data_IF_812959191218
#
_entry.id   IF_812959191218
#
_cell.length_a   1.000
_cell.length_b   1.000
_cell.length_c   1.000
_cell.angle_alpha   90.00
_cell.angle_beta   90.00
_cell.angle_gamma   90.00
#
_symmetry.space_group_name_H-M   'P 1'
#
loop_
_entity.id
_entity.type
_entity.pdbx_description
1 polymer ?
#
# COMPACT_ATOMS: atom_id res chain seq x y z
N UNK A 1 -9.61 -10.58 30.01
CA UNK A 1 -8.25 -9.81 29.56
C UNK A 1 -7.99 -9.93 28.57
N UNK A 2 -8.43 -9.67 27.47
CA UNK A 2 -8.34 -9.44 26.24
C UNK A 2 -8.58 -8.37 25.22
N UNK A 3 -9.29 -7.28 26.07
CA UNK A 3 -9.08 -5.75 25.63
C UNK A 3 -7.60 -4.81 25.41
N UNK A 4 -6.70 -5.41 26.32
CA UNK A 4 -5.63 -4.10 26.32
C UNK A 4 -4.73 -4.25 25.20
N UNK A 5 -4.23 -5.67 24.66
CA UNK A 5 -3.71 -5.74 23.76
C UNK A 5 -4.33 -5.41 22.55
N UNK A 6 -5.83 -5.22 22.42
CA UNK A 6 -6.53 -4.77 20.92
C UNK A 6 -6.15 -2.94 20.87
N UNK A 7 -6.12 -2.76 22.24
CA UNK A 7 -6.00 -1.21 21.98
C UNK A 7 -4.85 -0.61 21.42
N UNK A 8 -3.65 -1.76 22.00
CA UNK A 8 -2.10 -1.18 21.69
C UNK A 8 -2.01 -1.16 20.09
N UNK A 9 -2.85 -2.72 19.22
CA UNK A 9 -2.72 -2.62 18.29
C UNK A 9 -3.16 -1.55 17.52
N UNK A 10 -4.65 -0.95 18.14
CA UNK A 10 -5.00 -0.14 17.15
C UNK A 10 -4.54 1.16 17.58
N UNK A 11 -3.69 1.85 18.17
CA UNK A 11 -2.69 3.03 18.38
C UNK A 11 -1.96 2.78 17.16
N UNK A 12 -1.21 1.82 17.13
CA UNK A 12 -0.52 1.98 15.92
C UNK A 12 -0.47 2.35 14.62
N UNK A 13 -1.43 2.55 14.11
CA UNK A 13 -2.37 2.94 12.64
C UNK A 13 -2.85 3.93 11.91
N UNK A 14 -3.31 4.81 13.60
CA UNK A 14 -3.75 6.12 13.23
C UNK A 14 -3.01 7.00 12.18
N UNK A 15 -4.06 7.90 11.19
CA UNK A 15 -3.55 8.73 10.73
C UNK A 15 -2.61 9.80 10.55
N UNK A 16 -2.34 9.66 12.22
CA UNK A 16 -1.84 11.21 12.90
C UNK A 16 -0.02 11.26 12.67
N UNK A 17 0.12 10.45 11.98
CA UNK A 17 1.81 9.97 11.20
C UNK A 17 2.36 10.53 9.80
N UNK A 18 1.16 10.95 9.15
CA UNK A 18 1.30 11.46 8.27
C UNK A 18 1.90 12.88 7.98
N UNK A 19 2.96 13.27 7.92
CA UNK A 19 3.77 14.23 7.55
C UNK A 19 3.62 14.37 6.50
N UNK A 20 2.72 15.81 5.72
CA UNK A 20 2.38 16.32 5.15
C UNK A 20 3.62 17.41 4.55
N UNK A 21 4.88 17.10 4.07
CA UNK A 21 5.62 18.17 3.74
C UNK A 21 6.82 17.77 3.59
N UNK A 22 7.44 18.38 2.12
CA UNK A 22 8.57 17.79 1.69
C UNK A 22 8.19 17.91 -0.26
N UNK A 23 9.54 18.15 -0.82
CA UNK A 23 9.32 18.06 -2.44
C UNK A 23 10.82 16.92 -2.07
N UNK A 24 10.66 15.22 -3.24
CA UNK A 24 11.30 14.55 -3.33
C UNK A 24 11.79 14.95 -4.54
N UNK A 25 13.04 14.44 -4.77
CA UNK A 25 13.62 14.74 -6.31
C UNK A 25 13.58 13.20 -7.10
N UNK A 26 12.55 13.44 -7.91
CA UNK A 26 11.95 11.88 -8.70
C UNK A 26 12.97 12.17 -9.76
N UNK A 27 13.57 10.49 -10.26
CA UNK A 27 14.43 10.41 -11.38
C UNK A 27 13.36 10.62 -12.50
N UNK A 28 14.14 11.52 -13.60
CA UNK A 28 13.14 11.29 -14.68
C UNK A 28 12.49 9.90 -15.46
N UNK A 29 13.52 9.13 -15.32
CA UNK A 29 13.30 7.81 -15.87
C UNK A 29 12.09 7.07 -15.18
N UNK A 30 11.60 7.41 -13.51
CA UNK A 30 10.40 6.69 -13.06
C UNK A 30 9.17 7.49 -13.88
N UNK A 31 9.01 8.76 -14.62
CA UNK A 31 8.06 9.25 -15.75
C UNK A 31 7.08 9.60 -14.87
N UNK A 32 7.18 10.46 -13.49
CA UNK A 32 6.01 10.51 -12.63
C UNK A 32 4.84 11.40 -13.35
N UNK A 33 3.76 11.32 -12.74
CA UNK A 33 2.74 11.63 -13.77
C UNK A 33 2.01 13.13 -12.40
N UNK A 34 1.49 14.05 -13.06
CA UNK A 34 0.99 15.32 -12.01
C UNK A 34 0.41 14.78 -10.42
N UNK A 35 0.20 13.82 -10.89
CA UNK A 35 -0.60 12.86 -10.10
C UNK A 35 -0.41 11.99 -8.64
N UNK A 36 1.28 11.84 -9.08
CA UNK A 36 2.45 11.08 -8.40
C UNK A 36 3.17 12.06 -7.05
N UNK A 37 2.95 10.89 -5.84
CA UNK A 37 2.99 11.59 -4.61
C UNK A 37 4.07 10.74 -3.83
N UNK A 38 4.64 11.04 -2.74
CA UNK A 38 5.90 10.20 -1.96
C UNK A 38 5.11 9.67 -0.44
N UNK A 39 5.85 9.12 0.08
CA UNK A 39 5.08 8.21 1.46
C UNK A 39 6.69 7.46 1.93
N UNK A 40 7.12 7.93 3.26
CA UNK A 40 7.80 7.46 4.09
C UNK A 40 7.60 5.65 4.30
N UNK A 41 8.17 4.81 3.88
CA UNK A 41 8.30 3.58 4.35
C UNK A 41 8.48 3.46 5.83
N UNK A 42 7.07 2.79 6.62
CA UNK A 42 7.59 2.11 8.36
C UNK A 42 6.73 1.10 7.59
N UNK A 43 7.95 0.28 8.99
CA UNK A 43 8.44 -0.81 9.51
C UNK A 43 9.03 -2.09 8.10
N UNK A 44 9.15 -3.23 8.77
CA UNK A 44 10.01 -4.27 8.04
C UNK A 44 9.48 -5.19 7.11
N UNK A 45 8.37 -5.40 6.97
CA UNK A 45 7.50 -6.52 6.04
C UNK A 45 8.07 -6.63 4.52
N UNK A 46 8.90 -5.45 3.69
CA UNK A 46 9.43 -5.84 2.48
C UNK A 46 11.04 -6.15 2.56
N UNK A 47 11.51 -6.21 4.40
CA UNK A 47 13.19 -6.02 4.33
C UNK A 47 13.03 -8.19 3.72
N UNK A 48 14.48 -8.19 2.79
CA UNK A 48 15.54 -7.04 2.74
C UNK A 48 15.93 -6.21 1.71
N UNK A 49 14.56 -6.00 0.58
CA UNK A 49 14.55 -5.61 -0.41
C UNK A 49 14.26 -3.76 -0.19
N UNK A 50 13.27 -3.46 1.11
CA UNK A 50 12.65 -2.03 0.87
C UNK A 50 13.24 -2.52 3.03
N UNK A 51 13.62 -1.14 3.24
CA UNK A 51 13.70 -1.05 4.76
C UNK A 51 12.70 0.38 5.19
N UNK A 52 12.45 0.13 6.19
CA UNK A 52 11.69 1.50 6.94
C UNK A 52 13.04 3.26 6.71
N UNK A 53 12.04 4.01 6.24
CA UNK A 53 12.71 5.38 5.82
C UNK A 53 12.62 5.27 4.12
N UNK A 54 13.20 4.48 3.64
CA UNK A 54 13.07 4.63 2.47
C UNK A 54 11.51 5.31 1.84
N UNK A 55 11.99 6.26 0.95
CA UNK A 55 10.96 7.10 0.14
C UNK A 55 10.02 6.10 -0.98
N UNK A 56 8.95 6.22 -0.68
CA UNK A 56 8.37 5.49 -1.82
C UNK A 56 7.52 6.34 -3.02
N UNK A 57 7.82 6.12 -3.81
CA UNK A 57 7.04 7.47 -5.05
C UNK A 57 6.04 6.17 -5.71
N UNK A 58 5.00 7.21 -5.64
CA UNK A 58 3.72 6.17 -5.83
C UNK A 58 3.32 7.17 -7.46
N UNK A 59 2.35 6.18 -8.54
CA UNK A 59 1.53 7.01 -9.48
C UNK A 59 0.42 6.67 -9.88
N UNK A 60 -0.67 7.53 -9.17
CA UNK A 60 -2.08 6.78 -9.46
C UNK A 60 -2.68 6.33 -11.04
N UNK A 61 -1.94 7.24 -11.93
CA UNK A 61 -2.20 7.16 -13.26
C UNK A 61 -1.69 5.59 -13.74
N UNK A 62 -0.53 5.25 -13.05
CA UNK A 62 -0.08 4.26 -13.76
C UNK A 62 -0.82 2.64 -13.30
N UNK A 63 -1.24 2.00 -14.10
CA UNK A 63 -1.87 0.40 -13.61
C UNK A 63 -0.45 -0.27 -13.17
N UNK A 64 -1.17 -0.71 -11.78
CA UNK A 64 0.01 -2.22 -11.22
C UNK A 64 -0.14 -3.37 -12.18
N UNK A 65 1.09 -3.92 -12.26
CA UNK A 65 1.09 -4.93 -12.92
C UNK A 65 1.77 -6.51 -11.79
N UNK A 66 1.91 -7.56 -12.41
CA UNK A 66 2.02 -8.60 -10.99
C UNK A 66 3.68 -8.58 -11.08
N UNK A 67 3.87 -8.40 -9.71
CA UNK A 67 5.46 -8.27 -9.01
C UNK A 67 5.67 -6.83 -9.09
N UNK A 68 4.59 -6.05 -9.28
CA UNK A 68 4.98 -4.31 -8.62
C UNK A 68 4.45 -4.41 -7.31
N UNK A 69 5.68 -3.34 -6.43
CA UNK A 69 4.90 -3.14 -5.20
C UNK A 69 4.00 -2.02 -5.34
N UNK A 70 2.63 -1.85 -4.37
CA UNK A 70 1.31 -1.16 -4.42
C UNK A 70 1.88 -0.62 -3.38
N UNK A 71 1.03 0.52 -3.16
CA UNK A 71 0.19 0.97 -1.83
C UNK A 71 -1.09 0.40 -1.93
N UNK A 72 -1.63 0.39 -0.99
CA UNK A 72 -3.14 -0.05 -0.51
C UNK A 72 -4.11 0.86 0.19
N UNK A 73 -4.88 1.54 -0.04
CA UNK A 73 -5.36 2.77 0.72
C UNK A 73 -6.85 2.22 0.81
N UNK A 74 -7.44 2.38 2.64
CA UNK A 74 -8.33 1.76 2.90
C UNK A 74 -9.76 2.31 2.80
N UNK A 75 -10.54 2.21 2.30
CA UNK A 75 -11.83 2.65 2.75
C UNK A 75 -12.17 3.29 4.36
N UNK A 76 -11.52 2.81 5.13
CA UNK A 76 -11.45 3.08 6.75
C UNK A 76 -10.96 3.52 6.75
N UNK A 77 -10.53 5.27 7.25
CA UNK A 77 -9.71 6.43 7.01
C UNK A 77 -8.62 5.91 8.32
N UNK A 78 -9.33 5.86 9.23
CA UNK A 78 -8.52 5.19 10.80
C UNK A 78 -7.41 4.31 10.65
N UNK A 79 -7.59 3.21 9.41
CA UNK A 79 -6.14 2.04 9.33
C UNK A 79 -5.30 2.92 7.97
N UNK A 80 -3.68 2.70 8.12
CA UNK A 80 -2.69 3.36 7.49
C UNK A 80 -2.64 2.45 6.21
N UNK A 81 -2.26 3.21 5.09
CA UNK A 81 -2.17 2.47 4.06
C UNK A 81 -1.14 1.19 4.03
N UNK A 82 -1.27 0.23 3.51
CA UNK A 82 0.11 -0.75 3.64
C UNK A 82 0.40 -0.78 1.77
N UNK A 83 1.85 -1.01 2.30
CA UNK A 83 3.04 -1.40 1.18
C UNK A 83 3.07 -2.66 0.91
N UNK A 84 3.00 -3.39 -0.43
CA UNK A 84 2.63 -5.01 -0.70
C UNK A 84 3.50 -5.23 -2.01
N UNK A 85 3.62 -6.24 -2.35
CA UNK A 85 4.03 -6.62 -3.73
C UNK A 85 3.03 -7.56 -4.58
N UNK A 86 2.15 -7.24 -5.18
CA UNK A 86 0.99 -7.68 -5.99
C UNK A 86 1.57 -8.90 -6.52
N UNK A 87 0.66 -10.46 -6.26
CA UNK A 87 0.85 -11.33 -7.16
C UNK A 87 -0.19 -11.79 -7.80
N UNK A 88 -1.24 -11.28 -7.69
CA UNK A 88 -1.91 -11.41 -9.08
C UNK A 88 -2.57 -10.07 -9.43
N UNK A 89 -2.91 -10.09 -10.69
CA UNK A 89 -3.13 -8.65 -11.83
C UNK A 89 -4.88 -8.11 -10.87
N UNK A 90 -4.71 -6.84 -10.73
CA UNK A 90 -6.02 -6.37 -10.06
C UNK A 90 -7.89 -6.28 -10.66
N UNK A 91 -8.18 -7.10 -9.96
CA UNK A 91 -9.87 -7.31 -10.48
C UNK A 91 -10.07 -6.31 -11.32
N UNK A 92 -10.99 -5.81 -12.58
CA UNK A 92 -11.22 -4.51 -12.93
C UNK A 92 -12.21 -3.56 -11.60
N UNK A 93 -11.90 -2.37 -11.83
CA UNK A 93 -12.29 -1.89 -10.72
C UNK A 93 -14.13 -1.66 -10.18
N UNK A 94 -15.13 -1.43 -11.47
CA UNK A 94 -15.92 -1.88 -11.55
C UNK A 94 -16.40 -2.93 -10.81
N UNK A 95 -15.98 -4.08 -10.26
CA UNK A 95 -16.46 -5.22 -9.69
C UNK A 95 -16.13 -4.94 -8.28
N UNK A 96 -15.06 -4.13 -7.89
CA UNK A 96 -14.53 -4.16 -6.63
C UNK A 96 -15.80 -4.02 -5.32
N UNK A 97 -16.96 -2.97 -5.87
CA UNK A 97 -17.99 -2.84 -4.75
C UNK A 97 -18.87 -4.18 -5.25
N UNK A 98 -18.69 -4.92 -6.33
CA UNK A 98 -19.62 -6.54 -6.53
C UNK A 98 -19.89 -6.81 -4.95
N UNK A 99 -21.43 -6.84 -4.84
CA UNK A 99 -22.26 -7.43 -4.19
C UNK A 99 -22.53 -9.16 -4.10
N UNK A 100 -22.62 -9.77 -3.48
CA UNK A 100 -23.16 -11.61 -3.36
C UNK A 100 -22.50 -12.04 -2.42
N UNK A 101 -22.50 -13.81 -3.22
CA UNK A 101 -21.32 -14.49 -1.96
C UNK A 101 -19.92 -14.32 -2.19
N UNK A 102 -19.65 -14.65 -3.68
CA UNK A 102 -18.62 -14.50 -4.03
C UNK A 102 -18.08 -12.69 -4.31
N UNK A 103 -16.85 -12.69 -3.23
CA UNK A 103 -15.91 -11.34 -3.33
C UNK A 103 -15.07 -11.27 -4.19
N UNK A 104 -14.35 -10.42 -4.80
CA UNK A 104 -13.46 -9.97 -5.64
C UNK A 104 -12.16 -9.51 -4.56
N UNK A 105 -11.03 -9.98 -4.48
CA UNK A 105 -9.26 -10.27 -3.80
C UNK A 105 -8.36 -9.21 -4.66
N UNK A 106 -7.82 -8.87 -3.89
CA UNK A 106 -6.33 -8.30 -4.01
C UNK A 106 -5.00 -9.42 -3.54
N UNK A 107 -4.50 -10.48 -4.22
CA UNK A 107 -3.85 -10.80 -3.58
C UNK A 107 -2.41 -10.16 -3.47
N UNK A 108 -1.84 -10.25 -2.48
CA UNK A 108 -0.50 -9.24 -2.35
C UNK A 108 0.50 -10.35 -1.21
N UNK A 109 1.81 -9.94 -1.32
CA UNK A 109 3.00 -10.79 0.07
C UNK A 109 3.41 -9.78 0.43
N UNK A 110 3.93 -10.00 1.87
CA UNK A 110 5.15 -9.66 2.47
C UNK A 110 6.39 -10.39 2.32
N UNK A 111 7.41 -9.51 2.23
CA UNK A 111 8.78 -10.55 2.07
C UNK A 111 9.36 -10.91 3.18
N UNK A 112 8.93 -10.45 5.00
CA UNK A 112 9.50 -10.79 5.90
C UNK A 112 8.29 -10.49 6.95
N UNK A 113 8.15 -11.50 7.45
CA UNK A 113 8.22 -13.08 6.86
C UNK A 113 7.56 -13.43 6.02
N UNK A 114 7.64 -13.81 4.77
CA UNK A 114 7.53 -14.36 3.29
C UNK A 114 5.72 -14.73 3.92
N UNK A 115 4.97 -14.02 3.50
CA UNK A 115 3.58 -14.29 3.62
C UNK A 115 2.50 -13.91 2.98
N UNK A 116 1.47 -14.23 2.41
CA UNK A 116 0.17 -13.92 1.54
C UNK A 116 -1.31 -13.88 1.72
N UNK A 117 -1.38 -12.31 1.49
CA UNK A 117 -2.35 -11.79 1.86
C UNK A 117 -3.58 -11.59 1.34
N UNK A 118 -4.85 -12.04 1.56
CA UNK A 118 -6.14 -11.72 0.81
C UNK A 118 -6.70 -10.94 1.19
N UNK A 119 -6.95 -9.59 0.34
CA UNK A 119 -7.50 -8.07 0.89
C UNK A 119 -8.99 -8.56 0.19
N UNK A 120 -10.26 -8.14 0.66
CA UNK A 120 -11.25 -7.76 -0.20
C UNK A 120 -11.56 -6.39 -0.85
N UNK A 121 -11.98 -6.59 -2.23
CA UNK A 121 -11.86 -5.04 -2.77
C UNK A 121 -12.80 -4.37 -2.36
N UNK A 122 -13.47 -4.72 -1.54
CA UNK A 122 -14.59 -4.09 -0.99
C UNK A 122 -13.93 -2.73 -0.14
N UNK A 123 -12.78 -3.14 0.65
CA UNK A 123 -12.43 -2.59 1.72
C UNK A 123 -11.54 -1.58 1.67
N UNK A 124 -11.54 -1.38 0.16
CA UNK A 124 -9.97 -0.59 -0.45
C UNK A 124 -10.78 0.74 -1.37
N UNK A 125 -10.34 1.56 -1.22
CA UNK A 125 -10.49 3.00 -1.88
C UNK A 125 -9.56 2.82 -3.10
N UNK A 126 -8.57 2.73 -3.30
CA UNK A 126 -7.28 2.60 -4.34
C UNK A 126 -6.15 2.20 -4.02
N UNK A 127 -5.95 1.53 -5.26
CA UNK A 127 -4.39 0.79 -4.97
C UNK A 127 -3.49 1.42 -5.97
N UNK A 128 -2.11 2.19 -5.68
CA UNK A 128 -1.62 2.75 -6.73
C UNK A 128 -0.18 2.08 -6.78
N UNK A 129 0.62 2.37 -8.05
CA UNK A 129 1.67 1.44 -7.91
C UNK A 129 2.99 2.44 -7.42
N UNK A 130 3.93 1.66 -7.12
CA UNK A 130 5.18 2.55 -6.41
C UNK A 130 5.87 2.38 -8.10
N UNK A 131 6.54 3.56 -8.31
CA UNK A 131 7.25 3.89 -9.50
C UNK A 131 8.46 3.99 -9.37
N UNK A 132 9.01 4.17 -8.25
CA UNK A 132 10.44 4.89 -7.95
C UNK A 132 10.22 4.33 -6.17
N UNK A 133 11.98 3.72 -5.78
CA UNK A 133 12.14 3.87 -4.21
C UNK A 133 13.39 4.77 -4.34
N UNK A 134 13.21 5.79 -3.39
CA UNK A 134 14.57 6.26 -3.15
C UNK A 134 14.89 5.88 -1.94
N UNK A 135 16.10 5.22 -1.28
CA UNK A 135 17.01 4.30 -0.75
C UNK A 135 17.71 5.61 0.36
N UNK A 136 17.34 5.58 1.66
CA UNK A 136 17.94 6.37 2.65
C UNK A 136 18.93 5.64 3.08
#
# INVERSE_FOLDING_TARGET
MKEVESLHQKKKYALSNLTVGGRVRCPKSAQPSPSAYAITAEGDCLLPEYKSGDIMVFDPEKPPELGDLVVIWWKDETIQPLIKRLLLPLPPKKYWEAGGEAQMAICVEMLNPPETFIIKTSDVTAVHKVIHVIRT
#
